data_IF_217596857496
#
_entry.id   IF_217596857496
#
_cell.length_a   1.000
_cell.length_b   1.000
_cell.length_c   1.000
_cell.angle_alpha   90.00
_cell.angle_beta   90.00
_cell.angle_gamma   90.00
#
_symmetry.space_group_name_H-M   'P 1'
#
loop_
_entity.id
_entity.type
_entity.pdbx_description
1 polymer ?
#
# COMPACT_ATOMS: atom_id res chain seq x y z
N UNK A 1 -1.04 -19.94 -11.71
CA UNK A 1 -0.68 -19.22 -10.60
C UNK A 1 -0.85 -17.56 -11.06
N UNK A 2 -0.81 -17.05 -11.86
CA UNK A 2 -1.21 -15.36 -12.15
C UNK A 2 -2.29 -14.99 -11.06
N UNK A 3 -3.82 -15.35 -11.59
CA UNK A 3 -4.55 -15.21 -10.81
C UNK A 3 -4.57 -15.44 -9.51
N UNK A 4 -3.69 -16.26 -8.72
CA UNK A 4 -3.71 -16.58 -7.82
C UNK A 4 -3.18 -15.61 -6.82
N UNK A 5 -1.91 -15.04 -7.35
CA UNK A 5 -1.37 -13.88 -6.75
C UNK A 5 -1.73 -12.63 -6.83
N UNK A 6 -2.57 -12.20 -7.90
CA UNK A 6 -3.32 -11.30 -7.74
C UNK A 6 -4.38 -11.25 -7.02
N UNK A 7 -4.76 -11.91 -6.83
CA UNK A 7 -6.15 -12.61 -5.56
C UNK A 7 -5.61 -12.14 -3.98
N UNK A 8 -4.44 -13.02 -3.63
CA UNK A 8 -3.66 -12.38 -2.67
C UNK A 8 -2.78 -11.34 -2.28
N UNK A 9 -2.51 -10.78 -3.67
CA UNK A 9 -2.10 -8.91 -3.46
C UNK A 9 -3.41 -8.26 -3.06
N UNK A 10 -4.33 -8.25 -3.86
CA UNK A 10 -5.79 -7.78 -3.64
C UNK A 10 -5.78 -8.39 -2.39
N UNK A 11 -6.38 -8.96 -1.86
CA UNK A 11 -6.77 -9.18 -0.24
C UNK A 11 -5.40 -8.67 0.37
N UNK A 12 -4.36 -8.72 0.70
CA UNK A 12 -2.93 -8.50 1.71
C UNK A 12 -3.66 -6.70 1.64
N UNK A 13 -3.97 -5.85 0.15
CA UNK A 13 -4.02 -4.35 0.57
C UNK A 13 -5.44 -4.31 1.16
N UNK A 14 -6.76 -5.07 0.61
CA UNK A 14 -8.01 -4.75 0.77
C UNK A 14 -8.60 -4.81 2.34
N UNK A 15 -8.13 -5.97 2.78
CA UNK A 15 -8.42 -6.59 4.06
C UNK A 15 -7.80 -5.98 5.37
N UNK A 16 -6.74 -4.96 5.38
CA UNK A 16 -7.02 -4.05 7.27
C UNK A 16 -7.77 -2.81 6.24
N UNK A 17 -8.10 -2.70 5.26
CA UNK A 17 -9.20 -1.07 5.28
C UNK A 17 -10.22 -1.91 5.68
N UNK A 18 -10.98 -2.89 5.06
CA UNK A 18 -12.39 -3.75 5.37
C UNK A 18 -12.56 -3.81 7.20
N UNK A 19 -11.50 -4.57 7.80
CA UNK A 19 -11.10 -4.50 9.09
C UNK A 19 -11.21 -3.13 9.42
N UNK A 20 -10.34 -1.87 9.52
CA UNK A 20 -10.88 -0.97 10.17
C UNK A 20 -12.51 -0.35 9.08
N UNK A 21 -12.95 -0.53 8.30
CA UNK A 21 -14.40 0.04 8.06
C UNK A 21 -15.50 -1.05 8.60
N UNK A 22 -15.02 -1.97 9.25
CA UNK A 22 -15.84 -3.06 10.10
C UNK A 22 -16.04 -2.83 11.57
N UNK A 23 -15.30 -2.23 12.09
CA UNK A 23 -15.17 -1.90 13.48
C UNK A 23 -16.59 -1.23 13.69
N UNK A 24 -16.62 -1.18 15.15
CA UNK A 24 -17.84 -0.45 15.68
C UNK A 24 -17.78 0.44 16.78
N UNK A 25 -16.42 0.49 17.04
CA UNK A 25 -16.06 1.84 17.88
C UNK A 25 -15.69 3.00 17.48
N UNK A 26 -15.90 3.23 16.65
CA UNK A 26 -15.60 4.68 15.62
C UNK A 26 -16.63 5.36 15.10
N UNK A 27 -16.78 6.58 15.36
CA UNK A 27 -18.18 7.22 14.74
C UNK A 27 -17.63 6.96 12.82
N UNK A 28 -19.21 6.43 12.52
CA UNK A 28 -18.92 6.10 10.95
C UNK A 28 -17.96 7.26 10.01
N UNK A 29 -17.97 8.38 10.00
CA UNK A 29 -17.25 9.36 9.18
C UNK A 29 -15.73 9.08 9.55
N UNK A 30 -15.31 8.36 10.92
CA UNK A 30 -13.69 8.44 11.30
C UNK A 30 -13.17 6.90 10.40
N UNK A 31 -13.93 6.03 10.41
CA UNK A 31 -14.19 4.69 9.73
C UNK A 31 -13.71 4.89 8.74
N UNK A 32 -14.79 5.37 7.87
CA UNK A 32 -14.51 5.30 6.19
C UNK A 32 -13.01 6.13 5.97
N UNK A 33 -12.47 7.28 6.68
CA UNK A 33 -11.59 8.10 6.43
C UNK A 33 -10.40 6.90 6.34
N UNK A 34 -10.45 6.35 8.01
CA UNK A 34 -9.17 5.50 8.11
C UNK A 34 -8.90 4.53 7.17
N UNK A 35 -9.78 3.80 6.68
CA UNK A 35 -10.14 3.19 5.76
C UNK A 35 -9.88 3.46 4.22
N UNK A 36 -10.21 4.32 4.38
CA UNK A 36 -9.35 4.80 2.93
C UNK A 36 -8.39 5.55 2.60
N UNK A 37 -7.72 5.74 3.76
CA UNK A 37 -6.10 5.96 3.85
C UNK A 37 -5.54 4.79 3.90
N UNK A 38 -5.80 3.58 4.54
CA UNK A 38 -5.18 2.30 4.11
C UNK A 38 -5.36 1.75 3.09
N UNK A 39 -6.39 1.56 2.19
CA UNK A 39 -6.24 1.19 1.36
C UNK A 39 -5.64 2.54 -0.09
N UNK A 40 -6.18 3.24 0.32
CA UNK A 40 -5.16 4.46 -1.10
C UNK A 40 -4.16 4.57 -0.33
N UNK A 41 -3.11 4.63 0.45
CA UNK A 41 -1.64 4.69 0.58
C UNK A 41 -1.02 3.57 -0.38
N UNK A 42 -0.89 2.20 -0.74
CA UNK A 42 -0.34 1.32 -1.28
C UNK A 42 -1.23 1.61 -2.76
N UNK A 43 -1.73 2.15 -3.33
CA UNK A 43 -2.46 2.65 -4.61
C UNK A 43 -1.59 3.76 -5.17
N UNK A 44 -1.27 4.70 -4.27
CA UNK A 44 -0.15 5.93 -4.32
C UNK A 44 0.90 5.74 -4.49
N UNK A 45 1.72 4.95 -3.63
CA UNK A 45 2.55 4.20 -3.46
C UNK A 45 3.12 3.23 -5.18
N UNK A 46 2.12 2.41 -5.81
CA UNK A 46 2.28 1.79 -6.73
C UNK A 46 2.10 2.71 -7.74
N UNK A 47 1.17 3.93 -7.85
CA UNK A 47 1.10 4.73 -9.03
C UNK A 47 2.88 5.64 -8.89
N UNK A 48 3.42 5.91 -7.83
CA UNK A 48 4.74 6.55 -7.70
C UNK A 48 5.53 5.35 -8.33
N UNK A 49 5.76 3.89 -8.70
CA UNK A 49 6.18 3.08 -9.43
C UNK A 49 6.07 3.54 -10.97
N UNK A 50 5.02 3.51 -11.80
CA UNK A 50 4.58 3.94 -12.76
C UNK A 50 5.71 5.52 -13.21
N UNK A 51 5.49 5.87 -12.36
CA UNK A 51 6.85 7.48 -12.38
C UNK A 51 8.17 7.06 -12.56
N UNK A 52 8.64 6.19 -12.69
CA UNK A 52 9.76 5.34 -12.43
C UNK A 52 10.05 5.34 -13.89
N UNK A 53 10.69 6.42 -14.33
CA UNK A 53 11.28 6.05 -16.19
C UNK A 53 11.44 4.81 -16.88
N UNK A 54 10.69 4.29 -17.30
CA UNK A 54 11.20 3.02 -17.85
C UNK A 54 12.12 2.77 -19.02
N UNK A 55 12.59 4.05 -19.61
CA UNK A 55 13.74 4.05 -20.39
C UNK A 55 14.29 4.99 -20.76
N UNK A 56 14.08 6.60 -19.93
CA UNK A 56 14.83 7.67 -20.12
C UNK A 56 16.21 7.52 -19.55
N UNK A 57 17.24 8.54 -20.48
CA UNK A 57 18.87 7.88 -20.07
C UNK A 57 19.16 8.86 -18.79
N UNK A 58 18.52 8.94 -18.05
CA UNK A 58 18.44 8.59 -16.68
C UNK A 58 18.57 6.77 -15.58
N UNK A 59 17.95 6.79 -15.64
CA UNK A 59 17.55 4.88 -16.34
C UNK A 59 18.76 4.45 -16.43
N UNK A 60 19.89 5.06 -17.24
CA UNK A 60 20.96 4.30 -17.89
C UNK A 60 22.05 4.72 -17.19
N UNK A 61 21.93 5.62 -16.00
CA UNK A 61 22.97 5.93 -15.38
C UNK A 61 23.08 5.03 -13.94
N UNK A 62 22.30 4.52 -13.94
CA UNK A 62 21.92 3.79 -12.75
C UNK A 62 20.70 2.68 -12.23
N UNK A 63 21.02 1.55 -13.05
CA UNK A 63 19.94 0.81 -13.50
C UNK A 63 19.85 -0.40 -11.98
N UNK A 64 20.49 -0.24 -11.07
CA UNK A 64 20.55 -1.30 -10.49
C UNK A 64 19.95 -0.52 -8.88
N UNK A 65 20.18 1.16 -9.11
CA UNK A 65 19.29 1.50 -8.02
C UNK A 65 17.70 1.69 -8.26
N UNK A 66 17.33 2.13 -9.44
CA UNK A 66 16.11 2.10 -10.11
C UNK A 66 15.39 0.74 -10.12
N UNK A 67 16.14 -0.78 -9.82
CA UNK A 67 15.54 -1.69 -10.19
C UNK A 67 15.16 -2.09 -8.60
N UNK A 68 16.15 -1.49 -7.44
CA UNK A 68 16.06 -1.42 -6.01
C UNK A 68 15.30 -0.81 -5.94
N UNK A 69 14.87 0.55 -5.83
CA UNK A 69 13.82 1.55 -5.91
C UNK A 69 11.94 1.04 -6.01
N UNK A 70 12.27 0.04 -7.07
CA UNK A 70 11.42 -0.44 -7.78
C UNK A 70 10.78 -1.56 -6.84
N UNK A 71 11.68 -1.96 -6.56
CA UNK A 71 11.37 -3.69 -5.41
C UNK A 71 10.75 -3.09 -4.06
N UNK A 72 11.35 -2.04 -3.64
CA UNK A 72 11.26 -1.59 -2.08
C UNK A 72 10.18 -0.81 -2.45
N UNK A 73 9.66 -0.11 -3.27
CA UNK A 73 8.19 0.44 -3.44
C UNK A 73 7.18 -0.49 -3.61
N UNK A 74 7.27 -1.54 -4.45
CA UNK A 74 6.44 -2.64 -4.43
C UNK A 74 6.08 -3.45 -3.10
N UNK A 75 7.23 -3.71 -2.37
CA UNK A 75 7.61 -3.99 -1.02
C UNK A 75 6.51 -3.68 -0.19
N UNK A 76 7.10 -2.59 -0.10
CA UNK A 76 6.41 -0.96 0.94
C UNK A 76 4.80 -1.06 0.74
N UNK A 77 4.72 -1.21 -1.22
CA UNK A 77 2.89 -0.92 -0.95
C UNK A 77 2.25 -2.45 -0.20
N UNK A 78 2.69 -3.26 -0.26
CA UNK A 78 2.30 -4.61 0.58
C UNK A 78 2.26 -4.21 1.84
N UNK A 79 3.03 -4.03 2.64
CA UNK A 79 3.45 -3.40 4.23
C UNK A 79 2.88 -2.70 4.87
N UNK A 80 2.77 -1.28 3.91
CA UNK A 80 2.11 -0.34 4.34
C UNK A 80 0.95 -0.20 4.57
N UNK A 81 -0.42 -0.93 4.10
CA UNK A 81 -1.67 -1.01 4.40
C UNK A 81 -1.48 -1.54 6.18
N UNK A 82 -0.42 -2.90 6.85
CA UNK A 82 -0.76 -3.27 7.53
C UNK A 82 -0.04 -2.42 8.45
N UNK A 83 1.00 -2.19 8.08
CA UNK A 83 1.67 -0.80 8.99
C UNK A 83 0.41 0.41 9.60
N UNK A 84 0.13 0.68 8.55
CA UNK A 84 -1.04 2.05 8.66
C UNK A 84 -2.29 1.43 9.70
N UNK A 85 -2.92 0.15 9.55
CA UNK A 85 -3.97 -0.27 9.92
C UNK A 85 -3.34 -0.24 11.60
N UNK A 86 -2.14 -0.92 12.02
CA UNK A 86 -1.43 -1.30 13.28
C UNK A 86 -1.23 -0.03 14.10
N UNK A 87 -0.46 0.99 13.15
CA UNK A 87 -0.49 2.23 13.77
C UNK A 87 -1.76 3.21 14.38
N UNK A 88 -2.78 3.23 13.16
CA UNK A 88 -3.79 3.74 13.98
C UNK A 88 -5.11 2.95 15.00
N UNK A 89 -4.73 1.86 14.96
CA UNK A 89 -5.18 0.75 16.22
C UNK A 89 -4.18 1.38 17.08
N UNK A 90 -2.88 1.71 17.42
CA UNK A 90 -1.83 1.92 18.31
C UNK A 90 -2.46 2.47 19.40
N UNK A 91 -2.12 2.11 21.01
CA UNK A 91 -2.60 2.25 22.20
C UNK A 91 -3.64 3.26 22.96
N UNK A 92 -5.25 3.32 22.59
CA UNK A 92 -5.62 3.89 23.30
C UNK A 92 -5.36 4.23 25.41
N UNK A 93 -4.14 4.49 25.72
CA UNK A 93 -4.32 4.57 26.89
C UNK A 93 -4.81 6.26 26.66
#
# INVERSE_FOLDING_TARGET
>A
MRILLTLIAFGMIAAPALMMLARDDLPRGRRILRALLIFCAPALMLGFIQSVPELDGRALSHPNAWALARVALTGASLILPWCLYVWLMGPRR
#
